data_IF_190660758584
#
_entry.id   IF_190660758584
#
_cell.length_a   1.000
_cell.length_b   1.000
_cell.length_c   1.000
_cell.angle_alpha   90.00
_cell.angle_beta   90.00
_cell.angle_gamma   90.00
#
_symmetry.space_group_name_H-M   'P 1'
#
loop_
_entity.id
_entity.type
_entity.pdbx_description
1 polymer ?
#
# COMPACT_ATOMS: atom_id res chain seq x y z
N UNK A 1 12.55 4.40 -0.09
CA UNK A 1 10.75 3.57 -1.05
C UNK A 1 11.11 1.81 -0.47
N UNK A 2 12.43 1.48 -0.78
CA UNK A 2 13.09 0.10 -0.94
C UNK A 2 12.54 -0.69 0.28
N UNK A 3 12.32 -0.20 1.40
CA UNK A 3 11.90 -1.62 2.32
C UNK A 3 10.38 -1.47 1.88
N UNK A 4 9.26 -0.20 1.44
CA UNK A 4 8.18 -0.86 0.76
C UNK A 4 8.04 -1.48 0.04
N UNK A 5 8.79 -1.43 -1.40
CA UNK A 5 8.87 -1.80 -2.27
C UNK A 5 8.86 -3.82 -1.64
N UNK A 6 9.94 -4.30 -1.44
CA UNK A 6 10.44 -5.47 -0.63
C UNK A 6 9.76 -5.78 0.37
N UNK A 7 8.93 -5.38 1.36
CA UNK A 7 7.89 -5.33 2.37
C UNK A 7 6.42 -5.81 1.52
N UNK A 8 6.27 -4.25 1.72
CA UNK A 8 4.32 -4.72 0.83
C UNK A 8 4.34 -5.19 -0.27
N UNK A 9 5.00 -4.97 -1.65
CA UNK A 9 5.08 -5.70 -2.72
C UNK A 9 4.88 -7.40 -2.53
N UNK A 10 5.93 -7.96 -1.83
CA UNK A 10 5.76 -9.34 -1.00
C UNK A 10 5.13 -10.00 -0.93
N UNK A 11 4.19 -9.33 0.40
CA UNK A 11 3.59 -9.16 1.31
C UNK A 11 2.22 -9.56 0.38
N UNK A 12 1.81 -8.58 -0.58
CA UNK A 12 0.68 -8.69 -1.81
C UNK A 12 1.17 -9.69 -2.71
N UNK A 13 2.12 -9.83 -3.32
CA UNK A 13 2.12 -11.26 -4.07
C UNK A 13 2.05 -12.47 -3.36
N UNK A 14 2.01 -12.34 -1.93
CA UNK A 14 1.62 -13.51 -1.64
C UNK A 14 0.04 -13.75 -1.75
N UNK A 15 -0.41 -13.09 -0.97
CA UNK A 15 -2.21 -12.69 -1.48
C UNK A 15 -2.70 -12.51 -2.78
N UNK A 16 -2.38 -12.29 -3.71
CA UNK A 16 -2.93 -12.33 -5.00
C UNK A 16 -2.05 -13.86 -5.74
N UNK A 17 -1.27 -14.43 -4.92
CA UNK A 17 -1.05 -15.48 -5.24
C UNK A 17 -2.03 -16.63 -4.79
N UNK A 18 -2.04 -16.43 -3.43
CA UNK A 18 -3.31 -17.07 -2.90
C UNK A 18 -5.01 -16.78 -3.47
N UNK A 19 -5.23 -15.66 -3.50
CA UNK A 19 -6.26 -15.41 -4.57
C UNK A 19 -6.49 -16.61 -5.74
N UNK A 20 -5.24 -16.62 -6.75
CA UNK A 20 -5.10 -17.19 -7.75
C UNK A 20 -5.31 -18.35 -7.97
N UNK A 21 -5.17 -19.00 -6.94
CA UNK A 21 -5.07 -20.44 -6.36
C UNK A 21 -7.05 -20.12 -6.08
N UNK A 22 -7.65 -19.71 -5.66
CA UNK A 22 -8.83 -19.43 -5.18
C UNK A 22 -9.96 -19.86 -6.27
N UNK A 23 -9.66 -18.50 -7.45
CA UNK A 23 -9.87 -18.30 -8.70
C UNK A 23 -10.33 -19.56 -9.50
N UNK A 24 -9.30 -20.76 -9.16
CA UNK A 24 -9.21 -22.37 -9.48
C UNK A 24 -10.55 -23.32 -8.84
N UNK A 25 -10.61 -22.90 -7.61
CA UNK A 25 -11.66 -23.73 -7.04
C UNK A 25 -10.49 -24.68 -6.24
N UNK A 26 -11.20 -26.23 -6.52
CA UNK A 26 -10.22 -27.42 -6.16
C UNK A 26 -9.32 -27.75 -6.47
N UNK A 27 -9.37 -27.41 -7.80
CA UNK A 27 -8.52 -27.74 -8.74
C UNK A 27 -6.95 -26.51 -8.77
N UNK A 28 -7.14 -25.44 -8.62
CA UNK A 28 -5.95 -24.40 -7.67
C UNK A 28 -5.11 -25.36 -6.70
N UNK A 29 -5.26 -26.26 -6.05
CA UNK A 29 -4.62 -26.64 -4.93
C UNK A 29 -4.00 -28.45 -5.52
N UNK A 30 -4.43 -28.15 -6.99
CA UNK A 30 -3.80 -29.78 -8.08
C UNK A 30 -2.70 -29.16 -8.69
N UNK A 31 -0.99 -29.89 -8.01
CA UNK A 31 -0.54 -29.05 -8.77
C UNK A 31 -0.25 -29.26 -10.40
N UNK A 32 -0.73 -29.62 -10.99
CA UNK A 32 -1.19 -30.20 -12.03
C UNK A 32 -1.42 -28.48 -13.10
N UNK A 33 -2.40 -27.87 -12.40
CA UNK A 33 -3.03 -26.48 -12.61
C UNK A 33 -1.76 -25.30 -12.59
N UNK A 34 -0.91 -25.75 -12.05
CA UNK A 34 0.34 -24.82 -11.50
C UNK A 34 0.22 -23.85 -10.65
N UNK A 35 -1.29 -23.33 -10.26
CA UNK A 35 -1.48 -22.55 -9.11
C UNK A 35 -1.11 -22.36 -7.96
N UNK A 36 -1.30 -23.35 -7.50
CA UNK A 36 -0.27 -23.82 -6.08
C UNK A 36 1.01 -24.11 -6.14
N UNK A 37 1.47 -23.92 -7.38
CA UNK A 37 3.59 -23.17 -7.15
C UNK A 37 3.64 -22.38 -7.16
N UNK A 38 2.73 -20.89 -7.55
CA UNK A 38 3.15 -19.87 -7.91
C UNK A 38 2.74 -18.78 -6.07
N UNK A 39 1.74 -19.77 -5.48
CA UNK A 39 1.97 -19.64 -4.07
C UNK A 39 2.73 -19.75 -3.26
N UNK A 40 3.83 -20.89 -3.59
CA UNK A 40 4.43 -21.81 -2.59
C UNK A 40 5.82 -20.49 -3.32
N UNK A 41 6.08 -20.23 -4.42
CA UNK A 41 7.30 -19.62 -4.74
C UNK A 41 7.03 -18.37 -4.36
N UNK A 42 6.17 -17.54 -4.21
CA UNK A 42 6.21 -16.16 -3.74
C UNK A 42 6.20 -15.77 -1.87
N UNK A 43 6.16 -17.29 -1.33
CA UNK A 43 6.56 -17.46 0.04
C UNK A 43 7.64 -16.98 0.34
N UNK A 44 8.60 -17.25 -0.56
CA UNK A 44 10.08 -16.53 0.03
C UNK A 44 10.37 -15.33 0.25
N UNK A 45 10.13 -14.76 -1.09
CA UNK A 45 10.11 -13.22 -1.20
C UNK A 45 9.61 -12.11 0.03
N UNK A 46 8.94 -12.96 1.10
CA UNK A 46 8.49 -11.94 2.50
C UNK A 46 9.48 -12.76 3.49
N UNK A 47 10.34 -13.40 3.19
CA UNK A 47 11.41 -13.93 3.84
C UNK A 47 12.94 -13.38 4.04
N UNK A 48 13.27 -14.09 2.78
CA UNK A 48 14.83 -13.88 2.85
C UNK A 48 15.07 -12.42 2.41
N UNK A 49 16.55 -11.85 2.10
CA UNK A 49 16.95 -10.31 1.80
C UNK A 49 16.05 -9.25 2.97
N UNK A 50 15.89 -10.38 4.45
CA UNK A 50 15.50 -8.94 5.39
C UNK A 50 13.66 -9.24 5.46
N UNK A 51 12.90 -10.02 6.66
CA UNK A 51 11.78 -10.27 6.79
C UNK A 51 11.36 -9.00 6.64
N UNK A 52 9.63 -9.24 6.41
CA UNK A 52 8.67 -7.85 6.77
C UNK A 52 8.50 -7.23 7.65
N UNK A 53 9.35 -7.41 9.12
CA UNK A 53 9.00 -6.97 10.19
C UNK A 53 10.22 -6.37 10.03
N UNK A 54 12.00 -6.46 9.42
CA UNK A 54 12.92 -6.23 9.05
C UNK A 54 13.10 -5.16 8.29
N UNK A 55 12.37 -5.27 7.30
CA UNK A 55 12.10 -3.89 6.35
C UNK A 55 11.05 -3.17 7.21
N UNK A 56 10.06 -3.19 7.67
CA UNK A 56 8.98 -2.67 8.24
C UNK A 56 10.23 -1.44 9.54
N UNK A 57 10.78 -2.03 10.36
CA UNK A 57 11.81 -1.80 11.50
C UNK A 57 12.56 -0.34 10.59
N UNK A 58 13.54 -1.29 9.31
CA UNK A 58 13.99 -0.21 8.61
C UNK A 58 13.94 1.02 8.41
N UNK A 59 11.95 0.85 7.88
CA UNK A 59 11.41 2.12 7.31
C UNK A 59 10.99 3.36 8.43
N UNK A 60 10.88 2.70 9.48
CA UNK A 60 10.03 3.08 10.51
C UNK A 60 10.79 3.40 12.03
N UNK A 61 12.01 2.74 12.74
CA UNK A 61 12.69 2.78 13.27
C UNK A 61 13.92 3.55 12.41
N UNK A 62 14.59 3.49 11.23
CA UNK A 62 16.08 4.06 10.79
C UNK A 62 15.65 5.35 10.08
N UNK A 63 14.92 4.60 8.47
CA UNK A 63 15.35 5.89 7.53
C UNK A 63 13.91 6.78 8.23
N UNK A 64 12.87 7.08 8.66
CA UNK A 64 12.36 7.95 8.82
C UNK A 64 12.50 8.91 10.05
N UNK A 65 13.73 8.32 11.23
CA UNK A 65 14.09 8.96 12.29
C UNK A 65 15.47 10.17 11.67
N UNK A 66 16.21 9.27 10.81
CA UNK A 66 17.43 9.86 10.03
C UNK A 66 17.17 11.53 9.09
N UNK A 67 16.34 11.75 8.71
CA UNK A 67 15.83 12.53 8.44
C UNK A 67 14.85 14.03 8.88
N UNK A 68 14.18 13.17 10.06
CA UNK A 68 13.47 13.52 10.67
C UNK A 68 11.78 13.61 9.62
N UNK A 69 11.76 12.67 8.64
CA UNK A 69 10.78 12.43 7.81
C UNK A 69 10.49 13.56 6.76
N UNK A 70 12.07 14.01 6.60
CA UNK A 70 11.70 15.45 5.22
C UNK A 70 11.80 14.12 3.71
N UNK A 71 12.19 12.85 3.84
CA UNK A 71 11.95 12.47 2.37
C UNK A 71 10.77 11.69 2.24
N UNK A 72 9.82 11.52 3.20
CA UNK A 72 8.69 11.15 3.64
C UNK A 72 7.18 12.21 3.36
N UNK A 73 8.11 13.38 3.62
CA UNK A 73 7.34 14.59 3.50
C UNK A 73 7.18 15.32 1.92
N UNK A 74 8.50 14.99 1.26
CA UNK A 74 9.11 15.19 -0.04
C UNK A 74 8.05 14.33 -0.74
N UNK A 75 7.50 12.80 -0.77
CA UNK A 75 6.93 11.63 -1.68
C UNK A 75 5.27 12.47 -0.87
N UNK A 76 5.02 12.40 0.13
CA UNK A 76 3.22 13.29 0.54
C UNK A 76 3.39 14.26 -0.73
N UNK A 77 4.15 15.16 -1.06
CA UNK A 77 3.78 16.45 -1.91
C UNK A 77 3.72 15.88 -2.98
N UNK A 78 4.63 15.16 -3.53
CA UNK A 78 4.62 14.11 -4.82
C UNK A 78 3.06 13.86 -5.00
N UNK A 79 2.56 13.25 -4.26
CA UNK A 79 1.31 12.31 -4.08
C UNK A 79 0.45 13.56 -4.64
N UNK A 80 0.38 14.27 -3.65
CA UNK A 80 -0.41 15.67 -3.37
C UNK A 80 -0.58 16.18 -4.74
N UNK A 81 0.51 16.89 -5.15
CA UNK A 81 0.49 17.33 -6.75
C UNK A 81 0.36 16.07 -7.56
N UNK A 82 0.14 15.28 -8.11
CA UNK A 82 -0.52 14.32 -8.93
C UNK A 82 -2.09 14.53 -8.32
N UNK A 83 -2.36 14.80 -7.40
CA UNK A 83 -4.08 14.58 -6.49
C UNK A 83 -4.22 15.95 -7.44
N UNK A 84 -3.84 16.83 -7.20
CA UNK A 84 -4.02 18.39 -7.54
C UNK A 84 -4.23 17.96 -9.12
N UNK A 85 -3.32 17.56 -10.19
CA UNK A 85 -3.76 17.01 -11.37
C UNK A 85 -4.91 16.68 -12.01
N UNK A 86 -5.23 15.58 -11.11
CA UNK A 86 -6.36 15.11 -11.37
C UNK A 86 -8.06 15.98 -11.53
N UNK A 87 -7.59 17.31 -10.89
CA UNK A 87 -8.68 18.49 -10.92
C UNK A 87 -8.57 18.89 -12.25
N UNK A 88 -7.60 18.89 -13.38
CA UNK A 88 -7.76 20.06 -14.56
C UNK A 88 -8.43 18.53 -15.44
N UNK A 89 -8.93 17.77 -15.27
CA UNK A 89 -9.73 16.88 -16.05
C UNK A 89 -11.44 16.61 -15.87
N UNK A 90 -12.06 16.92 -16.10
CA UNK A 90 -13.62 16.64 -16.06
C UNK A 90 -13.78 14.98 -16.71
N UNK A 91 -14.03 14.38 -15.54
CA UNK A 91 -14.47 12.81 -15.44
C UNK A 91 -14.86 12.10 -14.13
N UNK A 92 -15.86 11.58 -14.10
CA UNK A 92 -16.22 10.91 -12.65
C UNK A 92 -15.31 10.42 -11.90
N UNK A 93 -14.53 9.25 -13.10
CA UNK A 93 -13.91 8.46 -12.27
C UNK A 93 -12.29 9.10 -11.87
N UNK A 94 -12.06 10.31 -12.48
CA UNK A 94 -10.85 10.42 -11.87
C UNK A 94 -11.51 11.67 -10.64
N UNK A 95 -12.51 11.97 -10.43
CA UNK A 95 -12.83 12.82 -9.40
C UNK A 95 -13.02 11.53 -8.15
N UNK A 96 -13.27 10.54 -8.27
CA UNK A 96 -13.76 9.78 -7.10
C UNK A 96 -12.09 9.41 -7.11
N UNK A 97 -10.90 9.19 -7.61
CA UNK A 97 -9.59 8.59 -7.58
C UNK A 97 -9.10 10.00 -6.82
N UNK A 98 -9.64 11.07 -6.87
CA UNK A 98 -9.10 12.87 -6.67
C UNK A 98 -9.36 12.66 -4.63
N UNK A 99 -10.90 11.84 -4.63
CA UNK A 99 -11.04 12.22 -3.20
C UNK A 99 -10.83 10.97 -2.53
N UNK A 100 -10.42 9.98 -3.13
CA UNK A 100 -9.61 9.15 -2.08
C UNK A 100 -8.28 8.88 -1.85
N UNK A 101 -7.50 9.82 -2.73
CA UNK A 101 -6.03 9.85 -3.07
C UNK A 101 -5.97 11.25 -2.00
N UNK A 102 -6.62 12.17 -2.11
CA UNK A 102 -6.80 12.93 -0.90
C UNK A 102 -6.93 12.32 0.60
N UNK A 103 -7.72 11.86 0.87
CA UNK A 103 -7.93 11.37 1.96
C UNK A 103 -6.51 10.50 2.90
N UNK A 104 -6.03 9.21 1.76
CA UNK A 104 -4.58 8.29 1.60
C UNK A 104 -3.91 9.46 1.89
N UNK A 105 -3.79 10.72 1.57
CA UNK A 105 -2.45 11.48 1.90
C UNK A 105 -2.53 12.30 3.26
N UNK A 106 -4.00 12.51 3.75
CA UNK A 106 -4.50 12.92 4.97
C UNK A 106 -3.67 11.43 5.84
N UNK A 107 -4.24 10.48 5.95
CA UNK A 107 -3.73 9.21 6.36
C UNK A 107 -2.52 8.91 6.59
N UNK A 108 -1.43 8.79 5.58
CA UNK A 108 -0.26 8.69 5.26
C UNK A 108 0.47 9.83 6.44
N UNK A 109 0.12 11.17 6.37
CA UNK A 109 0.66 12.37 6.89
C UNK A 109 0.39 11.93 8.48
N UNK A 110 -0.57 11.74 9.39
CA UNK A 110 -0.99 11.34 10.43
C UNK A 110 -0.30 10.57 11.19
N UNK A 111 0.00 9.31 10.04
CA UNK A 111 0.61 7.81 10.49
C UNK A 111 2.19 8.88 10.55
N UNK A 112 2.59 8.88 9.42
CA UNK A 112 3.68 9.45 9.79
C UNK A 112 4.24 10.65 11.14
N UNK A 113 3.77 11.82 11.02
CA UNK A 113 3.99 12.09 12.53
C UNK A 113 3.60 11.90 13.74
N UNK A 114 2.40 10.66 13.65
CA UNK A 114 2.32 9.82 14.94
C UNK A 114 4.04 9.28 15.33
N UNK A 115 4.26 8.67 14.21
CA UNK A 115 5.30 7.85 14.07
C UNK A 115 6.54 8.52 15.05
N UNK A 116 7.09 9.30 13.87
CA UNK A 116 8.04 10.95 14.43
C UNK A 116 7.34 11.24 15.91
N UNK A 117 6.06 11.89 16.25
CA UNK A 117 5.88 12.32 17.97
C UNK A 117 6.42 10.93 18.97
N UNK A 118 6.29 10.02 18.20
CA UNK A 118 6.12 9.11 19.25
C UNK A 118 7.56 8.56 20.12
N UNK A 119 7.59 8.65 21.12
CA UNK A 119 9.21 8.57 21.44
C UNK A 119 9.79 7.41 22.12
N UNK A 120 8.87 6.31 21.93
CA UNK A 120 9.09 5.05 22.92
C UNK A 120 9.10 4.21 21.29
N UNK A 121 10.26 3.20 21.64
CA UNK A 121 11.03 2.60 20.28
C UNK A 121 10.20 1.34 20.52
N UNK A 122 9.91 0.60 21.01
CA UNK A 122 8.87 -0.57 21.33
C UNK A 122 7.45 -0.26 20.83
N UNK A 123 7.35 0.82 20.85
CA UNK A 123 5.44 1.33 20.52
C UNK A 123 5.77 1.54 19.22
N UNK A 124 6.20 2.11 18.92
CA UNK A 124 7.25 2.27 17.06
C UNK A 124 7.47 1.27 16.40
N UNK A 125 8.15 0.20 17.05
CA UNK A 125 8.57 -1.49 16.35
C UNK A 125 6.93 -2.26 15.99
N UNK A 126 6.15 -2.44 17.16
CA UNK A 126 5.07 -2.96 17.01
C UNK A 126 3.53 -2.49 16.36
N UNK A 127 4.30 -1.47 15.93
CA UNK A 127 3.41 -0.81 14.67
C UNK A 127 3.55 -0.99 13.50
N UNK A 128 5.09 -1.12 13.48
CA UNK A 128 6.09 -1.09 12.45
C UNK A 128 5.50 -1.27 10.97
N UNK A 129 5.05 -2.66 11.14
CA UNK A 129 4.49 -3.47 9.52
C UNK A 129 3.33 -2.52 8.98
N UNK A 130 2.08 -2.34 9.87
CA UNK A 130 0.81 -1.46 9.33
C UNK A 130 1.52 0.07 9.09
N UNK A 131 2.55 0.51 9.56
CA UNK A 131 2.72 1.93 9.05
C UNK A 131 3.54 1.60 7.20
N UNK A 132 4.62 0.31 7.25
CA UNK A 132 5.13 0.19 5.87
C UNK A 132 3.89 -0.35 5.10
N UNK A 133 2.79 -1.07 5.67
CA UNK A 133 1.83 -1.62 4.44
C UNK A 133 1.06 -0.49 4.22
N UNK A 134 0.72 0.70 5.23
CA UNK A 134 0.09 1.72 4.66
C UNK A 134 0.37 2.34 3.67
N UNK A 135 1.58 2.93 4.07
CA UNK A 135 2.75 3.95 2.93
C UNK A 135 2.55 3.08 1.58
N UNK A 136 3.17 1.54 1.67
CA UNK A 136 2.20 0.61 0.23
C UNK A 136 0.99 0.96 -0.49
N UNK A 137 0.05 1.04 0.55
CA UNK A 137 -1.46 1.24 -0.21
C UNK A 137 -1.30 2.49 -1.06
N UNK A 138 -0.92 3.74 -0.18
CA UNK A 138 -1.08 4.95 -0.67
C UNK A 138 -0.08 5.25 -1.64
N UNK A 139 1.20 4.25 -2.13
CA UNK A 139 1.80 4.10 -3.05
C UNK A 139 1.10 3.87 -4.38
N UNK A 140 0.32 2.57 -3.98
CA UNK A 140 -0.06 1.94 -5.12
C UNK A 140 -1.19 2.90 -5.66
N UNK A 141 -2.01 3.36 -4.71
CA UNK A 141 -2.96 4.40 -5.30
C UNK A 141 -2.56 5.71 -5.94
N UNK A 142 -1.39 6.03 -5.78
CA UNK A 142 -1.16 7.32 -6.55
C UNK A 142 -0.35 6.68 -7.88
N UNK A 143 -0.08 5.11 -7.61
CA UNK A 143 0.56 4.97 -9.23
C UNK A 143 -0.72 4.84 -10.15
N UNK A 144 -1.88 4.23 -9.74
CA UNK A 144 -2.78 4.26 -10.19
C UNK A 144 -4.06 5.48 -10.63
N UNK A 145 -3.80 6.43 -9.95
CA UNK A 145 -4.37 8.27 -10.18
C UNK A 145 -3.10 8.59 -11.40
N UNK A 146 -2.05 7.98 -11.82
CA UNK A 146 -1.41 8.45 -12.45
C UNK A 146 -1.90 7.53 -13.63
N UNK A 147 -1.57 6.69 -13.66
CA UNK A 147 -1.68 5.51 -14.78
C UNK A 147 -3.36 6.31 -15.40
N UNK A 148 -4.75 6.78 -14.22
CA UNK A 148 -5.75 7.02 -14.74
C UNK A 148 -5.46 8.34 -15.13
N UNK A 149 -4.94 9.46 -14.88
CA UNK A 149 -4.99 10.82 -15.62
C UNK A 149 -4.09 10.30 -17.06
N UNK A 150 -3.33 9.79 -17.45
CA UNK A 150 -2.68 9.04 -18.78
C UNK A 150 -3.49 9.25 -19.44
N UNK A 151 -4.38 7.87 -18.90
CA UNK A 151 -5.48 6.37 -19.21
C UNK A 151 -6.56 7.95 -20.06
N UNK A 152 -7.32 8.39 -19.20
CA UNK A 152 -8.38 9.81 -19.47
C UNK A 152 -7.32 10.64 -20.84
N UNK A 153 -6.69 11.19 -20.83
CA UNK A 153 -5.91 11.80 -21.70
C UNK A 153 -5.78 10.72 -23.25
N UNK A 154 -5.35 9.72 -23.25
CA UNK A 154 -4.96 8.88 -24.45
C UNK A 154 -6.40 8.49 -24.87
N UNK A 155 -7.39 8.49 -23.78
CA UNK A 155 -9.18 7.88 -24.66
C UNK A 155 -9.33 9.13 -25.10
N UNK A 156 -9.34 10.60 -24.76
CA UNK A 156 -9.80 11.99 -25.49
C UNK A 156 -9.08 12.00 -26.64
N UNK A 157 -7.85 11.42 -26.96
CA UNK A 157 -7.36 11.75 -27.85
C UNK A 157 -7.52 10.45 -29.29
N UNK A 158 -8.11 9.47 -28.60
CA UNK A 158 -8.87 8.19 -29.45
C UNK A 158 -8.15 7.12 -29.93
N UNK A 159 -6.47 7.54 -28.92
CA UNK A 159 -5.58 6.19 -29.00
C UNK A 159 -6.41 4.96 -27.96
N UNK A 160 -6.89 3.71 -28.51
CA UNK A 160 -6.91 2.58 -28.01
C UNK A 160 -7.65 2.64 -26.66
N UNK A 161 -9.13 3.13 -27.21
CA UNK A 161 -10.15 4.09 -25.98
C UNK A 161 -10.25 2.36 -24.97
N UNK A 162 -10.82 1.31 -25.63
CA UNK A 162 -11.20 0.19 -24.76
C UNK A 162 -9.82 -0.13 -23.56
N UNK A 163 -8.66 0.36 -24.12
CA UNK A 163 -7.70 -0.22 -22.64
C UNK A 163 -7.40 0.81 -21.83
N UNK A 164 -7.99 2.17 -22.26
CA UNK A 164 -7.68 3.14 -21.66
C UNK A 164 -8.86 3.87 -20.82
N UNK A 165 -9.85 3.29 -21.32
CA UNK A 165 -11.12 2.75 -20.02
C UNK A 165 -11.03 1.96 -19.04
N UNK A 166 -10.84 0.57 -19.64
CA UNK A 166 -10.45 -0.11 -18.34
C UNK A 166 -9.26 -0.09 -17.54
N UNK A 167 -8.22 0.60 -17.93
CA UNK A 167 -7.50 1.32 -16.98
C UNK A 167 -8.26 2.29 -16.33
N UNK A 168 -8.89 3.45 -16.73
CA UNK A 168 -9.92 4.65 -15.42
C UNK A 168 -10.18 3.52 -14.54
N UNK A 169 -11.28 2.51 -15.02
CA UNK A 169 -11.89 1.44 -13.87
C UNK A 169 -11.13 0.64 -12.96
N UNK A 170 -9.99 0.49 -13.49
CA UNK A 170 -9.35 -0.74 -12.50
C UNK A 170 -7.98 0.26 -11.68
N UNK A 171 -8.35 1.65 -12.09
CA UNK A 171 -7.84 3.11 -11.03
C UNK A 171 -8.89 2.95 -10.11
N UNK A 172 -10.04 3.43 -10.42
CA UNK A 172 -11.53 3.29 -9.40
C UNK A 172 -11.46 2.64 -8.59
N UNK A 173 -11.25 1.27 -9.29
CA UNK A 173 -11.76 -0.19 -7.83
C UNK A 173 -10.35 -0.10 -7.17
N UNK A 174 -8.94 0.27 -8.02
CA UNK A 174 -8.04 0.22 -6.70
C UNK A 174 -8.89 1.48 -5.57
N UNK A 175 -8.82 2.07 -5.99
CA UNK A 175 -9.08 3.24 -4.83
C UNK A 175 -10.70 3.08 -3.88
N UNK A 176 -11.47 2.17 -4.63
CA UNK A 176 -12.51 2.06 -3.68
C UNK A 176 -12.24 0.84 -2.97
N UNK A 177 -11.49 -0.49 -3.45
CA UNK A 177 -11.73 -1.67 -2.94
C UNK A 177 -10.13 -1.88 -2.15
N UNK A 178 -9.42 -1.45 -2.47
CA UNK A 178 -7.81 -1.35 -2.11
C UNK A 178 -7.18 -0.30 -0.80
N UNK A 179 -7.09 0.63 -1.47
CA UNK A 179 -6.88 2.12 -0.50
C UNK A 179 -7.47 1.69 0.65
N UNK A 180 -8.99 1.53 0.70
CA UNK A 180 -9.66 1.54 2.39
C UNK A 180 -9.08 0.85 3.14
N UNK A 181 -8.04 0.14 2.52
CA UNK A 181 -7.53 -0.39 3.71
C UNK A 181 -6.44 0.39 4.97
N UNK A 182 -5.96 1.40 4.15
CA UNK A 182 -5.32 2.48 4.75
C UNK A 182 -5.73 2.66 5.72
N UNK A 183 -7.01 3.09 5.95
CA UNK A 183 -7.58 3.32 7.11
C UNK A 183 -7.76 2.66 8.21
N UNK A 184 -8.39 1.68 8.46
CA UNK A 184 -7.91 0.18 9.48
C UNK A 184 -6.66 0.35 10.05
N UNK A 185 -5.64 0.40 8.94
CA UNK A 185 -4.05 0.34 9.11
C UNK A 185 -3.73 1.75 10.05
N UNK A 186 -4.14 2.61 9.70
CA UNK A 186 -3.94 4.08 10.43
C UNK A 186 -4.27 4.22 11.83
N UNK A 187 -5.93 2.84 12.19
CA UNK A 187 -6.57 3.43 13.03
C UNK A 187 -5.91 2.50 14.28
N UNK A 188 -4.94 1.34 13.83
CA UNK A 188 -3.87 0.48 14.57
C UNK A 188 -2.62 0.99 14.72
N UNK A 189 -2.00 2.03 13.76
CA UNK A 189 -0.99 2.52 14.24
C UNK A 189 -1.48 3.12 15.44
N UNK A 190 -1.78 4.38 15.71
CA UNK A 190 -2.21 5.27 16.49
C UNK A 190 -3.02 4.49 17.71
N UNK A 191 -3.08 3.10 17.61
CA UNK A 191 -3.76 2.68 18.81
C UNK A 191 -3.87 1.32 19.32
N UNK A 192 -2.93 0.25 18.22
CA UNK A 192 -3.11 -1.06 18.07
C UNK A 192 -1.50 -1.48 19.13
N UNK A 193 -0.71 -0.63 19.35
CA UNK A 193 0.70 -0.70 20.19
C UNK A 193 0.54 -1.50 21.68
N UNK A 194 -0.80 -0.96 22.12
CA UNK A 194 -0.90 -1.39 23.36
C UNK A 194 -1.15 -2.54 23.61
N UNK A 195 -1.96 -3.23 22.95
CA UNK A 195 -2.32 -4.64 23.22
C UNK A 195 -1.13 -5.58 22.66
N UNK A 196 -0.29 -4.80 21.48
CA UNK A 196 0.79 -6.03 21.57
C UNK A 196 1.76 -6.05 22.37
N UNK A 197 1.85 -5.25 23.47
CA UNK A 197 2.73 -4.89 24.31
C UNK A 197 2.91 -5.57 25.45
N UNK A 198 0.99 -5.85 25.87
CA UNK A 198 0.63 -6.01 27.30
C UNK A 198 0.79 -6.87 27.53
N UNK A 199 0.81 -8.15 26.61
CA UNK A 199 0.72 -9.64 27.25
C UNK A 199 2.57 -10.05 27.70
N UNK A 200 2.85 -10.67 29.07
CA UNK A 200 4.00 -11.22 29.35
C UNK A 200 4.23 -12.52 28.41
N UNK A 201 5.46 -13.25 28.53
CA UNK A 201 5.88 -13.82 27.89
C UNK A 201 5.38 -15.39 27.91
N UNK A 202 4.62 -15.51 29.64
CA UNK A 202 4.19 -16.82 30.19
C UNK A 202 2.62 -17.07 29.32
N UNK A 203 1.98 -15.76 29.00
CA UNK A 203 0.46 -15.62 28.49
C UNK A 203 0.73 -15.75 27.12
N UNK A 204 1.69 -16.49 26.12
CA UNK A 204 1.75 -17.20 25.03
C UNK A 204 1.99 -18.48 24.74
#
# INVERSE_FOLDING_TARGET
LIPVIKGWETELGVEIASLGVQVHGGMGFIEETGASQHLRDSRIATIYEGTTGIQAADLAGRKLNMDQGAAMRALIAEIAATAKELSSAPDDDLATIRVALDEAIQRITEATEWLLACREPDAVMAVSVDYMMLVGYVCGGWQMARAALIAHHKRMSGQDPTFHEAKLITARFYVEHVLPRAAGLLRSIQHGGVSIMALAEEQF
#
